data_IF_159243850078
#
_entry.id   IF_159243850078
#
_cell.length_a   1.000
_cell.length_b   1.000
_cell.length_c   1.000
_cell.angle_alpha   90.00
_cell.angle_beta   90.00
_cell.angle_gamma   90.00
#
_symmetry.space_group_name_H-M   'P 1'
#
loop_
_entity.id
_entity.type
_entity.pdbx_description
1 polymer ?
#
# COMPACT_ATOMS: atom_id res chain seq x y z
N UNK A 1 -8.21 -0.43 8.81
CA UNK A 1 -6.89 0.42 7.99
C UNK A 1 -7.00 2.10 8.15
N UNK A 2 -6.54 2.43 8.10
CA UNK A 2 -6.46 4.08 7.88
C UNK A 2 -6.04 4.64 6.45
N UNK A 3 -5.54 4.00 5.68
CA UNK A 3 -5.92 4.11 4.09
C UNK A 3 -7.26 4.32 3.70
N UNK A 4 -8.17 5.20 3.74
CA UNK A 4 -9.53 5.02 3.53
C UNK A 4 -9.83 4.33 2.00
N UNK A 5 -9.40 4.98 1.33
CA UNK A 5 -9.15 5.20 -0.55
C UNK A 5 -8.78 3.64 -0.80
N UNK A 6 -8.13 2.97 0.12
CA UNK A 6 -7.85 1.53 -0.26
C UNK A 6 -8.59 0.49 0.26
N UNK A 7 -9.72 0.67 0.72
CA UNK A 7 -10.51 -0.01 1.50
C UNK A 7 -11.77 -0.28 0.42
N UNK A 8 -11.37 -0.48 -1.02
CA UNK A 8 -12.79 -0.82 -1.91
C UNK A 8 -12.33 -2.18 -1.92
N UNK A 9 -13.57 -2.80 -2.67
CA UNK A 9 -13.55 -3.88 -2.88
C UNK A 9 -12.91 -4.60 -4.08
N UNK A 10 -12.67 -4.11 -5.42
CA UNK A 10 -11.88 -4.09 -6.37
C UNK A 10 -11.64 -3.33 -6.93
N UNK A 11 -10.41 -3.49 -7.97
CA UNK A 11 -9.51 -2.33 -8.46
C UNK A 11 -10.48 -2.49 -9.84
N UNK A 12 -10.37 -1.08 -10.59
CA UNK A 12 -10.50 -0.75 -12.17
C UNK A 12 -10.49 -2.38 -12.95
N UNK A 13 -11.33 -1.98 -13.68
CA UNK A 13 -11.41 -3.43 -14.98
C UNK A 13 -10.05 -3.28 -15.99
N UNK A 14 -9.90 -1.92 -16.13
CA UNK A 14 -8.38 -1.65 -16.87
C UNK A 14 -7.67 -2.19 -16.28
N UNK A 15 -7.19 -1.98 -14.99
CA UNK A 15 -6.26 -2.58 -14.45
C UNK A 15 -6.31 -3.27 -13.79
N UNK A 16 -7.12 -4.13 -13.29
CA UNK A 16 -7.49 -5.86 -13.24
C UNK A 16 -6.87 -6.84 -14.42
N UNK A 17 -7.33 -6.40 -15.98
CA UNK A 17 -7.08 -6.81 -16.86
C UNK A 17 -5.06 -6.44 -17.11
N UNK A 18 -5.09 -5.21 -17.09
CA UNK A 18 -3.22 -4.91 -16.85
C UNK A 18 -2.52 -6.23 -16.19
N UNK A 19 -2.95 -6.16 -14.69
CA UNK A 19 -2.67 -7.35 -13.80
C UNK A 19 -2.57 -8.62 -14.88
N UNK A 20 -3.42 -9.58 -15.09
CA UNK A 20 -4.12 -10.57 -15.77
C UNK A 20 -2.92 -10.61 -16.52
N UNK A 21 -2.95 -9.83 -17.80
CA UNK A 21 -2.22 -9.87 -18.97
C UNK A 21 -0.44 -9.85 -18.19
N UNK A 22 -0.41 -9.92 -17.10
CA UNK A 22 1.22 -9.31 -16.94
C UNK A 22 1.95 -8.10 -17.57
N UNK A 23 1.22 -6.85 -17.48
CA UNK A 23 1.59 -6.06 -18.08
C UNK A 23 2.24 -4.97 -16.37
N UNK A 24 1.34 -5.18 -15.25
CA UNK A 24 1.84 -4.83 -14.31
C UNK A 24 1.73 -5.88 -13.46
N UNK A 25 2.23 -5.64 -12.14
CA UNK A 25 2.47 -6.33 -10.88
C UNK A 25 1.95 -5.30 -9.63
N UNK A 26 1.00 -6.39 -8.60
CA UNK A 26 0.37 -5.67 -7.29
C UNK A 26 1.32 -6.32 -6.57
N UNK A 27 1.48 -5.74 -5.47
CA UNK A 27 2.07 -5.69 -4.30
C UNK A 27 1.27 -5.30 -3.35
N UNK A 28 1.22 -6.27 -1.91
CA UNK A 28 0.88 -5.99 -0.87
C UNK A 28 1.68 -5.19 0.37
N UNK A 29 1.43 -4.14 0.74
CA UNK A 29 1.85 -3.18 2.11
C UNK A 29 1.33 -3.41 3.34
N UNK A 30 2.10 -3.82 4.37
CA UNK A 30 1.68 -4.05 5.26
C UNK A 30 1.23 -2.17 6.08
N UNK A 31 0.31 -2.27 6.74
CA UNK A 31 -0.07 -0.82 7.36
C UNK A 31 1.29 0.05 8.09
N UNK A 32 1.90 -0.91 8.98
CA UNK A 32 2.94 -0.55 9.56
C UNK A 32 4.38 -0.01 9.17
N UNK A 33 4.54 -0.92 7.90
CA UNK A 33 5.74 -0.55 6.88
C UNK A 33 5.24 1.03 6.24
N UNK A 34 3.80 1.08 5.69
CA UNK A 34 3.55 2.25 4.98
C UNK A 34 3.81 3.50 5.73
N UNK A 35 3.05 3.54 7.55
CA UNK A 35 3.32 4.53 8.35
C UNK A 35 4.56 4.69 8.33
N UNK A 36 5.42 3.98 8.36
CA UNK A 36 7.12 3.60 8.78
C UNK A 36 7.73 4.83 7.58
N UNK A 37 7.35 4.38 6.26
CA UNK A 37 7.84 4.64 5.10
C UNK A 37 7.57 6.35 5.04
N UNK A 38 5.94 6.48 5.37
CA UNK A 38 5.41 8.16 5.29
C UNK A 38 6.35 8.83 6.44
N UNK A 39 6.52 8.44 7.42
CA UNK A 39 7.50 9.42 8.59
C UNK A 39 8.78 9.14 7.90
N UNK A 40 9.70 8.49 7.41
CA UNK A 40 10.62 8.59 6.59
C UNK A 40 10.89 9.36 5.55
N UNK A 41 9.67 9.76 4.58
CA UNK A 41 9.52 10.49 3.72
C UNK A 41 8.96 11.91 4.42
N UNK A 42 8.27 11.96 5.55
CA UNK A 42 8.08 13.36 5.99
C UNK A 42 9.57 13.90 6.51
N UNK A 43 9.95 13.30 7.02
CA UNK A 43 11.90 14.10 7.37
C UNK A 43 12.82 13.93 6.29
N UNK A 44 12.55 13.38 5.31
CA UNK A 44 13.33 13.58 4.67
C UNK A 44 13.40 14.79 3.16
N UNK A 45 11.81 14.55 2.81
CA UNK A 45 11.28 15.38 1.61
C UNK A 45 10.40 16.89 2.76
N UNK A 46 10.15 17.04 4.01
CA UNK A 46 9.37 17.92 4.56
C UNK A 46 7.97 17.72 4.04
N UNK A 47 7.30 16.91 3.70
CA UNK A 47 6.31 16.49 3.14
C UNK A 47 5.18 15.08 4.13
N UNK A 48 4.10 15.59 4.53
CA UNK A 48 3.45 14.52 5.27
C UNK A 48 2.37 13.72 4.12
N UNK A 49 2.42 12.39 4.14
CA UNK A 49 2.14 12.34 2.80
C UNK A 49 0.37 11.69 3.79
N UNK A 50 -0.70 11.28 2.58
CA UNK A 50 -1.63 10.84 3.23
C UNK A 50 -0.98 9.27 3.41
N UNK A 51 -2.48 8.57 3.81
CA UNK A 51 -2.12 7.13 4.47
C UNK A 51 -1.82 6.01 3.11
N UNK A 52 -3.06 6.42 1.97
CA UNK A 52 -2.77 6.03 0.66
C UNK A 52 -1.72 5.90 0.21
N UNK A 53 -0.45 7.05 0.36
CA UNK A 53 0.09 7.53 -0.51
C UNK A 53 1.49 6.88 0.05
N UNK A 54 1.54 6.79 1.37
CA UNK A 54 2.38 5.67 1.82
C UNK A 54 2.56 4.29 1.62
N UNK A 55 1.72 3.85 0.76
CA UNK A 55 1.81 2.21 0.03
C UNK A 55 2.57 2.49 -1.46
N UNK A 56 2.93 3.74 -2.29
CA UNK A 56 3.49 3.90 -3.24
C UNK A 56 5.05 3.98 -2.17
N UNK A 57 5.23 4.94 -1.34
CA UNK A 57 6.40 5.85 -0.84
C UNK A 57 7.19 3.96 -0.68
N UNK A 58 6.43 3.16 0.39
CA UNK A 58 6.97 2.20 0.93
C UNK A 58 7.31 0.89 -0.12
N UNK A 59 6.36 1.05 -1.46
CA UNK A 59 7.20 0.75 -2.73
C UNK A 59 8.46 0.85 -3.19
N UNK A 60 8.45 2.00 -3.44
CA UNK A 60 9.57 2.86 -3.73
C UNK A 60 11.05 3.12 -3.07
N UNK A 61 10.45 2.47 -1.86
CA UNK A 61 11.94 2.67 -0.65
C UNK A 61 12.39 0.86 -0.78
N UNK A 62 11.20 -0.04 -1.02
CA UNK A 62 11.71 -1.44 -1.36
C UNK A 62 12.51 -1.62 -2.58
N UNK A 63 12.02 -0.94 -3.47
CA UNK A 63 12.46 -1.14 -5.37
C UNK A 63 14.21 -0.33 -5.05
N UNK A 64 14.16 0.81 -4.42
CA UNK A 64 15.60 1.79 -4.20
C UNK A 64 16.83 0.61 -3.64
N UNK A 65 15.90 -0.49 -2.09
CA UNK A 65 17.01 -0.83 -1.76
C UNK A 65 17.14 -1.82 -2.23
N UNK A 66 16.33 -2.50 -3.12
CA UNK A 66 16.74 -3.41 -4.23
C UNK A 66 17.67 -2.87 -5.09
N UNK A 67 17.84 -2.49 -5.80
CA UNK A 67 18.73 -1.54 -6.37
C UNK A 67 20.34 -1.80 -6.14
N UNK A 68 20.42 -0.93 -4.62
CA UNK A 68 21.26 -0.78 -3.80
C UNK A 68 21.77 -1.84 -3.25
N UNK A 69 21.57 -3.25 -3.74
CA UNK A 69 21.60 -4.75 -2.99
C UNK A 69 22.34 -5.22 -4.52
N UNK A 70 21.58 -5.27 -5.66
CA UNK A 70 22.16 -5.43 -6.99
C UNK A 70 23.30 -4.59 -7.65
N UNK A 71 23.40 -3.30 -6.88
CA UNK A 71 24.64 -2.34 -7.44
C UNK A 71 24.07 -1.79 -8.74
N UNK A 72 22.42 -1.27 -8.31
CA UNK A 72 22.44 -0.68 -9.91
C UNK A 72 21.63 0.35 -9.99
N UNK A 73 21.72 1.18 -10.97
CA UNK A 73 21.66 2.55 -11.09
C UNK A 73 20.04 2.52 -11.82
N UNK A 74 19.13 3.02 -10.99
CA UNK A 74 17.17 2.86 -11.30
C UNK A 74 17.19 4.43 -10.93
N UNK A 75 15.89 4.73 -11.80
CA UNK A 75 15.13 6.09 -11.51
C UNK A 75 13.72 5.32 -11.50
N UNK A 76 13.43 5.63 -10.06
CA UNK A 76 12.41 5.20 -9.47
C UNK A 76 10.96 6.27 -9.36
N UNK A 77 9.72 6.07 -10.35
CA UNK A 77 9.10 7.22 -10.74
C UNK A 77 7.97 6.50 -9.41
N UNK A 78 7.35 7.17 -8.52
CA UNK A 78 5.94 6.82 -7.63
C UNK A 78 4.99 7.75 -8.19
N UNK A 79 3.70 7.98 -7.41
CA UNK A 79 2.62 8.99 -7.44
C UNK A 79 2.43 9.19 -5.73
N UNK A 80 2.98 10.31 -5.87
CA UNK A 80 2.52 11.10 -4.71
C UNK A 80 0.72 11.61 -4.68
N UNK A 81 -0.29 11.50 -4.26
CA UNK A 81 -1.46 11.31 -4.40
C UNK A 81 -2.51 12.26 -3.81
N UNK A 82 -1.62 12.42 -2.30
CA UNK A 82 -2.13 13.35 -1.78
C UNK A 82 -1.44 13.70 -0.41
N UNK A 83 -1.59 14.64 0.43
CA UNK A 83 -1.36 15.20 2.20
C UNK A 83 -1.92 14.39 3.12
N UNK A 84 -1.27 14.77 3.79
CA UNK A 84 -1.82 14.10 4.99
C UNK A 84 -1.90 14.87 6.56
N UNK A 85 -2.54 16.18 6.11
CA UNK A 85 -3.05 17.11 6.77
C UNK A 85 -3.97 17.32 7.63
N UNK A 86 -4.75 15.99 6.70
CA UNK A 86 -6.15 15.70 7.34
C UNK A 86 -6.08 14.12 7.49
N UNK A 87 -5.05 13.65 7.80
CA UNK A 87 -4.87 12.25 7.90
C UNK A 87 -3.83 12.02 9.36
N UNK A 88 -3.57 13.27 10.25
CA UNK A 88 -2.52 13.51 11.57
C UNK A 88 -3.75 12.77 12.30
N UNK A 89 -4.80 12.05 12.67
CA UNK A 89 -5.17 11.42 13.64
C UNK A 89 -4.54 9.75 13.29
N UNK A 90 -4.70 9.36 12.01
CA UNK A 90 -4.10 7.87 11.99
C UNK A 90 -1.95 7.80 12.13
N UNK A 91 -1.61 8.94 12.30
CA UNK A 91 -0.06 9.48 12.47
C UNK A 91 -0.20 9.30 13.99
N UNK A 92 -0.75 10.19 14.81
CA UNK A 92 -0.87 10.15 16.22
C UNK A 92 -1.13 8.10 16.78
N UNK A 93 -2.26 7.80 16.21
CA UNK A 93 -2.74 6.26 16.56
C UNK A 93 -1.10 4.90 16.08
N UNK A 94 -0.64 5.59 15.20
CA UNK A 94 1.02 5.03 15.05
C UNK A 94 1.67 5.52 15.91
N UNK A 95 1.85 6.63 16.28
CA UNK A 95 2.88 7.34 17.47
C UNK A 95 2.45 6.43 18.90
N UNK A 96 1.36 6.46 18.76
CA UNK A 96 0.60 5.64 20.26
C UNK A 96 0.89 4.34 19.93
N UNK A 97 1.14 3.98 19.39
CA UNK A 97 1.59 1.59 19.12
C UNK A 97 -0.40 1.26 19.16
N UNK A 98 -1.23 2.07 18.43
CA UNK A 98 -2.34 1.71 18.11
C UNK A 98 -2.78 1.00 16.99
N UNK A 99 -2.11 0.63 16.24
CA UNK A 99 -2.30 0.58 14.87
C UNK A 99 -1.65 -0.99 14.69
N UNK A 100 -2.16 -1.63 13.99
CA UNK A 100 -1.91 -3.42 14.24
C UNK A 100 -1.83 -3.60 12.33
N UNK A 101 -0.69 -4.35 12.28
CA UNK A 101 -1.04 -5.26 10.79
C UNK A 101 -2.13 -6.43 10.65
N UNK A 102 -2.94 -6.51 9.62
CA UNK A 102 -3.94 -7.03 9.14
C UNK A 102 -3.79 -8.03 8.25
N UNK A 103 -3.18 -9.33 8.41
CA UNK A 103 -2.96 -10.51 7.55
C UNK A 103 -4.94 -11.00 7.20
N UNK A 104 -4.82 -11.03 5.77
CA UNK A 104 -6.19 -12.05 5.50
C UNK A 104 -5.56 -13.65 5.46
N UNK A 105 -5.96 -14.85 6.56
CA UNK A 105 -5.88 -15.93 6.48
C UNK A 105 -6.18 -16.43 5.10
N UNK A 106 -5.31 -17.68 5.20
CA UNK A 106 -5.72 -18.49 3.87
C UNK A 106 -7.50 -19.11 4.09
N UNK A 107 -7.76 -19.21 5.09
CA UNK A 107 -9.03 -19.79 5.30
C UNK A 107 -10.42 -18.89 5.35
N UNK A 108 -10.34 -17.10 5.52
CA UNK A 108 -10.50 -16.45 5.44
C UNK A 108 -10.99 -16.52 3.65
N UNK A 109 -9.54 -16.35 3.45
CA UNK A 109 -9.42 -16.29 1.51
C UNK A 109 -10.45 -17.14 1.04
N UNK A 110 -10.46 -18.33 1.15
CA UNK A 110 -10.95 -19.53 0.95
C UNK A 110 -12.78 -19.58 1.01
N UNK A 111 -13.15 -19.17 2.23
CA UNK A 111 -14.17 -18.66 2.01
C UNK A 111 -14.74 -17.44 1.45
N UNK A 112 -14.43 -16.40 1.34
CA UNK A 112 -14.44 -15.20 0.14
C UNK A 112 -14.67 -15.90 -1.22
N UNK A 113 -13.62 -16.47 -1.61
CA UNK A 113 -13.93 -17.31 -3.00
C UNK A 113 -14.93 -17.96 -3.29
N UNK A 114 -14.93 -18.92 -2.27
CA UNK A 114 -16.57 -19.99 -2.07
C UNK A 114 -17.83 -18.75 -2.00
N UNK A 115 -17.91 -17.98 -1.69
CA UNK A 115 -18.90 -17.18 -1.65
C UNK A 115 -19.29 -16.12 -2.62
N UNK A 116 -18.08 -15.72 -3.44
CA UNK A 116 -18.06 -15.65 -4.76
C UNK A 116 -18.88 -16.40 -5.92
N UNK A 117 -18.34 -17.57 -5.65
CA UNK A 117 -18.53 -18.69 -6.94
C UNK A 117 -20.14 -18.81 -6.38
N UNK A 118 -20.72 -19.03 -5.33
CA UNK A 118 -21.69 -19.13 -5.38
C UNK A 118 -23.17 -17.65 -5.96
N UNK A 119 -22.57 -16.61 -5.87
CA UNK A 119 -22.80 -15.27 -6.95
C UNK A 119 -23.15 -15.65 -7.98
N UNK A 120 -21.75 -15.91 -8.66
CA UNK A 120 -21.45 -15.86 -10.11
C UNK A 120 -22.49 -17.18 -11.21
N UNK A 121 -23.25 -18.50 -10.60
CA UNK A 121 -23.38 -19.13 -10.64
C UNK A 121 -24.96 -18.57 -10.73
#
# INVERSE_FOLDING_TARGET
IHAGGLRYHGAGSIVSQLLRDGLIEAQAVPQLETFRAGLLFARTEGIVPAPESTHAIAAAVREALRAKEEGASKTILFNLSGHGMIDLYAYEQYFADKLQDYTVTDAELRRTIDQLDRIIK
#
